data_IF_717585997286
#
_entry.id   IF_717585997286
#
_cell.length_a   1.000
_cell.length_b   1.000
_cell.length_c   1.000
_cell.angle_alpha   90.00
_cell.angle_beta   90.00
_cell.angle_gamma   90.00
#
_symmetry.space_group_name_H-M   'P 1'
#
loop_
_entity.id
_entity.type
_entity.pdbx_description
1 polymer ?
#
# COMPACT_ATOMS: atom_id res chain seq x y z
N UNK A 1 6.24 15.60 18.85
CA UNK A 1 5.73 13.97 19.60
C UNK A 1 4.28 14.18 19.54
N UNK A 2 3.54 15.68 19.94
CA UNK A 2 1.88 15.62 19.90
C UNK A 2 1.27 15.33 18.71
N UNK A 3 2.12 16.64 17.70
CA UNK A 3 0.84 16.05 16.51
C UNK A 3 1.22 14.58 15.64
N UNK A 4 2.21 13.80 16.38
CA UNK A 4 1.91 12.70 15.63
C UNK A 4 1.14 11.46 16.57
N UNK A 5 0.77 12.00 17.79
CA UNK A 5 -0.18 11.52 18.69
C UNK A 5 -1.57 11.92 18.27
N UNK A 6 -1.73 12.52 17.66
CA UNK A 6 -3.39 13.23 17.19
C UNK A 6 -3.20 12.81 15.98
N UNK A 7 -2.19 12.30 15.10
CA UNK A 7 -2.68 11.75 13.56
C UNK A 7 -2.64 12.57 12.56
N UNK A 8 -2.00 13.50 13.12
CA UNK A 8 -1.87 14.91 12.07
C UNK A 8 -0.74 14.33 11.20
N UNK A 9 0.54 13.80 11.80
CA UNK A 9 1.67 13.13 10.91
C UNK A 9 2.23 11.38 11.56
N UNK A 10 2.16 10.97 10.45
CA UNK A 10 2.25 9.52 10.93
C UNK A 10 3.75 9.41 12.03
N UNK A 11 5.03 10.20 11.84
CA UNK A 11 6.04 9.63 12.95
C UNK A 11 6.70 11.33 13.51
N UNK A 12 7.41 11.28 14.90
CA UNK A 12 7.96 12.98 14.51
C UNK A 12 9.53 12.34 15.05
N UNK A 13 10.75 12.17 14.87
CA UNK A 13 12.14 11.26 14.96
C UNK A 13 13.14 12.56 15.47
N UNK A 14 14.14 12.25 16.06
CA UNK A 14 14.84 12.93 16.01
C UNK A 14 15.60 14.01 14.72
N UNK A 15 16.16 15.15 14.44
CA UNK A 15 16.52 15.56 13.14
C UNK A 15 17.99 14.66 12.72
N UNK A 16 18.84 13.98 13.31
CA UNK A 16 19.91 12.95 12.78
C UNK A 16 19.08 11.89 12.67
N UNK A 17 17.95 11.72 12.62
CA UNK A 17 17.45 9.93 12.59
C UNK A 17 16.28 10.43 11.40
N UNK A 18 15.79 11.25 10.63
CA UNK A 18 15.19 11.63 9.79
C UNK A 18 14.97 11.05 8.46
N UNK A 19 16.91 11.04 7.88
CA UNK A 19 16.62 10.03 6.92
C UNK A 19 16.44 8.61 7.17
N UNK A 20 17.03 8.13 7.92
CA UNK A 20 16.84 6.56 8.32
C UNK A 20 15.11 6.24 8.26
N UNK A 21 14.48 7.23 9.03
CA UNK A 21 13.02 7.16 8.92
C UNK A 21 12.00 7.04 7.64
N UNK A 22 13.00 8.06 6.70
CA UNK A 22 12.02 8.01 5.47
C UNK A 22 12.55 6.37 4.48
N UNK A 23 13.84 6.79 4.45
CA UNK A 23 14.02 5.59 3.97
C UNK A 23 13.54 3.85 4.38
N UNK A 24 13.42 3.60 5.59
CA UNK A 24 12.36 2.86 6.40
C UNK A 24 11.02 2.84 5.54
N UNK A 25 10.38 3.64 5.36
CA UNK A 25 9.30 3.83 4.81
C UNK A 25 9.17 3.46 3.05
N UNK A 26 10.33 4.16 2.67
CA UNK A 26 10.52 3.78 1.22
C UNK A 26 10.98 2.36 0.87
N UNK A 27 11.61 2.18 2.00
CA UNK A 27 12.20 0.25 1.90
C UNK A 27 10.95 -0.47 1.79
N UNK A 28 10.12 -0.29 2.87
CA UNK A 28 8.71 -0.73 2.96
C UNK A 28 7.66 -1.02 1.80
N UNK A 29 7.45 0.63 1.55
CA UNK A 29 6.25 0.82 0.36
C UNK A 29 6.93 -0.16 -1.11
N UNK A 30 8.83 -0.08 -1.48
CA UNK A 30 8.97 -0.58 -2.17
C UNK A 30 8.99 -2.45 -2.46
N UNK A 31 8.28 -2.81 -0.95
CA UNK A 31 7.97 -4.35 -1.15
C UNK A 31 6.82 -4.49 -1.77
N UNK A 32 5.83 -3.36 -1.78
CA UNK A 32 4.69 -3.79 -2.52
C UNK A 32 4.57 -3.42 -3.94
N UNK A 33 3.49 -4.38 -4.50
CA UNK A 33 3.50 -4.32 -5.75
C UNK A 33 2.57 -2.84 -6.22
N UNK A 34 3.70 -2.22 -6.82
CA UNK A 34 2.73 -1.01 -7.38
C UNK A 34 1.13 -0.52 -7.82
N UNK A 35 0.74 -1.27 -8.84
CA UNK A 35 -0.66 -1.12 -8.95
C UNK A 35 -1.33 -1.46 -7.84
N UNK A 36 -1.18 -2.42 -6.60
CA UNK A 36 -1.75 -2.80 -5.42
C UNK A 36 -1.46 -1.59 -4.50
N UNK A 37 -0.35 -0.55 -4.66
CA UNK A 37 -0.05 0.31 -3.87
C UNK A 37 -0.90 2.00 -4.31
N UNK A 38 -1.39 1.58 -5.89
CA UNK A 38 -1.76 3.00 -6.27
C UNK A 38 -3.56 2.37 -6.02
N UNK A 39 -3.74 1.24 -6.11
CA UNK A 39 -5.36 0.70 -5.99
C UNK A 39 -5.81 1.22 -4.44
N UNK A 40 -5.10 0.84 -3.56
CA UNK A 40 -5.06 1.18 -1.70
C UNK A 40 -5.04 2.42 -1.84
N UNK A 41 -4.61 3.69 -2.27
CA UNK A 41 -4.39 5.01 -2.74
C UNK A 41 -5.65 5.05 -3.21
N UNK A 42 -6.19 5.23 -3.86
CA UNK A 42 -7.62 5.04 -4.88
C UNK A 42 -8.84 5.03 -3.86
N UNK A 43 -8.64 3.45 -3.14
CA UNK A 43 -9.65 3.81 -2.34
C UNK A 43 -9.47 4.44 -1.32
N UNK A 44 -8.90 4.24 -0.31
CA UNK A 44 -8.87 5.13 0.48
C UNK A 44 -9.25 6.68 0.10
N UNK A 45 -9.15 7.24 -1.01
CA UNK A 45 -9.59 8.60 -1.33
C UNK A 45 -10.94 8.69 -1.89
N UNK A 46 -11.57 7.93 -2.24
CA UNK A 46 -13.14 7.41 -3.04
C UNK A 46 -13.97 6.62 -1.97
N UNK A 47 -13.68 5.96 -1.42
CA UNK A 47 -14.48 4.88 -0.42
C UNK A 47 -14.99 6.51 0.54
N UNK A 48 -14.62 7.11 1.28
CA UNK A 48 -15.11 7.74 2.25
C UNK A 48 -16.48 9.13 1.82
N UNK A 49 -16.43 9.37 0.54
CA UNK A 49 -17.37 9.95 0.09
C UNK A 49 -18.71 9.18 -0.63
N UNK A 50 -18.66 7.58 -0.07
CA UNK A 50 -19.82 7.07 -0.84
C UNK A 50 -20.88 6.39 0.50
N UNK A 51 -21.97 6.38 -0.11
CA UNK A 51 -22.45 5.35 0.81
C UNK A 51 -22.43 4.31 1.28
N UNK A 52 -22.54 3.40 2.41
CA UNK A 52 -22.12 1.92 3.17
C UNK A 52 -21.72 0.98 1.85
N UNK A 53 -23.50 1.00 0.99
CA UNK A 53 -24.00 -0.26 -0.13
C UNK A 53 -23.30 -0.06 -1.02
N UNK A 54 -23.04 1.52 -1.53
CA UNK A 54 -22.13 1.85 -2.73
C UNK A 54 -20.47 1.59 -2.57
N UNK A 55 -20.44 1.65 -1.53
CA UNK A 55 -18.97 1.45 -1.45
C UNK A 55 -18.55 -0.32 -1.56
N UNK A 56 -19.27 -1.01 -1.09
CA UNK A 56 -19.25 -2.26 -1.04
C UNK A 56 -19.47 -3.01 -2.81
N UNK A 57 -20.66 -2.33 -2.83
CA UNK A 57 -20.45 -2.83 -4.40
C UNK A 57 -19.36 -2.27 -5.29
N UNK A 58 -19.15 -0.88 -5.31
CA UNK A 58 -17.63 -0.64 -5.76
C UNK A 58 -16.72 -1.37 -5.73
N UNK A 59 -16.47 -1.50 -3.91
CA UNK A 59 -14.92 -1.70 -4.08
C UNK A 59 -15.26 -3.35 -4.29
N UNK A 60 -16.04 -4.55 -4.48
CA UNK A 60 -16.14 -5.55 -4.53
C UNK A 60 -15.42 -5.76 -6.18
N UNK A 61 -16.27 -4.68 -7.37
CA UNK A 61 -15.69 -4.99 -8.50
C UNK A 61 -14.69 -4.59 -8.70
N UNK A 62 -14.03 -3.53 -7.98
CA UNK A 62 -12.46 -3.25 -8.21
C UNK A 62 -12.35 -4.17 -7.74
N UNK A 63 -11.91 -4.53 -6.73
CA UNK A 63 -10.99 -6.22 -6.14
C UNK A 63 -10.88 -7.24 -6.89
N UNK A 64 -11.93 -7.40 -7.50
CA UNK A 64 -12.10 -8.98 -8.45
C UNK A 64 -11.39 -8.36 -9.82
N UNK A 65 -11.47 -6.63 -10.03
CA UNK A 65 -10.22 -6.15 -11.03
C UNK A 65 -8.75 -6.68 -11.41
N UNK A 66 -8.57 -6.44 -9.36
CA UNK A 66 -7.26 -6.45 -9.47
C UNK A 66 -6.10 -7.74 -9.27
N UNK A 67 -7.68 -8.43 -8.83
CA UNK A 67 -7.33 -10.15 -8.69
C UNK A 67 -7.23 -10.16 -9.90
N UNK A 68 -7.48 -9.96 -11.33
CA UNK A 68 -6.91 -10.78 -12.61
C UNK A 68 -5.95 -10.24 -13.17
N UNK A 69 -4.65 -9.08 -12.40
CA UNK A 69 -3.70 -8.61 -13.07
C UNK A 69 -2.45 -9.68 -12.91
N UNK A 70 -1.90 -9.50 -13.79
CA UNK A 70 -0.54 -10.18 -14.05
C UNK A 70 0.15 -10.00 -12.74
N UNK A 71 0.26 -8.73 -11.88
CA UNK A 71 0.81 -8.46 -10.63
C UNK A 71 0.46 -9.37 -9.57
N UNK A 72 -1.29 -9.61 -9.71
CA UNK A 72 -1.73 -10.26 -8.72
C UNK A 72 -1.13 -11.54 -8.76
N UNK A 73 -1.28 -12.33 -9.98
CA UNK A 73 -1.06 -13.46 -9.99
C UNK A 73 1.03 -13.65 -10.02
N UNK A 74 1.64 -12.93 -10.18
CA UNK A 74 2.70 -12.51 -9.76
C UNK A 74 3.30 -12.60 -8.30
N UNK A 75 2.46 -11.97 -7.60
CA UNK A 75 2.43 -11.92 -6.12
C UNK A 75 1.93 -13.13 -5.45
N UNK A 76 0.83 -13.82 -5.55
CA UNK A 76 0.54 -15.20 -5.48
C UNK A 76 1.50 -16.05 -5.82
N UNK A 77 2.01 -16.23 -7.00
CA UNK A 77 2.79 -17.17 -7.50
C UNK A 77 4.26 -16.97 -6.55
N UNK A 78 4.93 -15.70 -6.13
CA UNK A 78 6.39 -15.20 -5.39
C UNK A 78 6.33 -16.17 -4.26
N UNK A 79 4.68 -15.39 -3.69
CA UNK A 79 4.30 -15.91 -2.09
C UNK A 79 4.66 -17.80 -2.33
N UNK A 80 4.01 -18.11 -2.94
CA UNK A 80 3.60 -19.83 -2.93
C UNK A 80 4.20 -20.59 -3.03
N UNK A 81 5.65 -19.90 -3.94
CA UNK A 81 7.27 -20.11 -4.28
C UNK A 81 8.10 -19.79 -3.15
N UNK A 82 7.82 -19.20 -2.02
CA UNK A 82 8.84 -18.52 -1.25
C UNK A 82 9.89 -17.42 -1.52
N UNK A 83 9.88 -16.84 -3.04
CA UNK A 83 10.70 -16.08 -3.50
C UNK A 83 10.05 -14.72 -3.04
N UNK A 84 11.04 -13.50 -3.15
CA UNK A 84 10.80 -12.23 -3.37
C UNK A 84 9.47 -11.92 -4.74
N UNK A 85 8.79 -11.11 -5.26
CA UNK A 85 8.04 -10.97 -6.51
C UNK A 85 9.36 -10.14 -7.36
N UNK A 86 8.50 -10.41 -8.24
CA UNK A 86 10.14 -9.55 -9.49
C UNK A 86 9.77 -8.09 -9.26
N UNK A 87 8.71 -7.46 -8.68
CA UNK A 87 8.86 -5.65 -8.45
C UNK A 87 10.18 -5.29 -7.02
N UNK A 88 10.09 -6.65 -6.16
CA UNK A 88 10.72 -6.04 -4.94
C UNK A 88 12.17 -7.68 -4.84
N UNK A 89 12.81 -7.06 -6.22
CA UNK A 89 14.12 -7.72 -6.34
C UNK A 89 15.24 -6.90 -6.96
N UNK A 90 15.22 -5.43 -6.55
CA UNK A 90 16.18 -4.24 -7.07
C UNK A 90 15.70 -3.14 -6.23
N UNK A 91 16.27 -2.89 -4.86
CA UNK A 91 16.56 -2.33 -4.85
C UNK A 91 17.98 -1.97 -3.79
#
# INVERSE_FOLDING_TARGET
ADAARMGLINEAVAPEDLEDAVEAVVADLLQGGPNAIAASKRLLAEVPSMGVDEAFEWTQKFSAELFTSEEAAEGMGAFLAKRKPNWATSH
#
